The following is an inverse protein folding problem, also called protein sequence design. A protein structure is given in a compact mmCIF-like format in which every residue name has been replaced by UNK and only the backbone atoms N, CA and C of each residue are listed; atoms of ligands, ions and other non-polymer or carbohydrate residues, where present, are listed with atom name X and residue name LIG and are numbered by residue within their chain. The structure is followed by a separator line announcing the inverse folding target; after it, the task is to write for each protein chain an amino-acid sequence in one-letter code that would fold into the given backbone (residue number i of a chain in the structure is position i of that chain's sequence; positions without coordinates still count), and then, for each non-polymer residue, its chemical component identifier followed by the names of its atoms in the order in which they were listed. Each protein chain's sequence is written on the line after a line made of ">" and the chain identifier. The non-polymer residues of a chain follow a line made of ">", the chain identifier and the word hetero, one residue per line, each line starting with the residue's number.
data_IF_001586890346
#
_entry.id   IF_001586890346
#
_cell.length_a   1.000
_cell.length_b   1.000
_cell.length_c   1.000
_cell.angle_alpha   90.00
_cell.angle_beta   90.00
_cell.angle_gamma   90.00
#
_symmetry.space_group_name_H-M   'P 1'
#
loop_
_entity.id
_entity.type
_entity.pdbx_description
1 polymer ?
#
# COMPACT_ATOMS: atom_id res chain seq x y z
N UNK A 1 -27.81 -52.76 3.64
CA UNK A 1 -28.12 -52.27 5.30
C UNK A 1 -26.92 -52.34 5.65
N UNK A 2 -26.60 -50.81 6.55
CA UNK A 2 -25.85 -50.47 7.72
C UNK A 2 -25.48 -48.89 7.51
N UNK A 3 -26.06 -48.12 7.92
CA UNK A 3 -25.95 -47.07 7.95
C UNK A 3 -25.08 -46.34 9.25
N UNK A 4 -23.98 -45.87 9.09
CA UNK A 4 -22.92 -45.08 10.67
C UNK A 4 -23.11 -43.56 10.74
N UNK A 5 -24.09 -42.98 10.78
CA UNK A 5 -23.76 -41.58 11.31
C UNK A 5 -22.88 -41.36 12.33
N UNK A 6 -21.64 -40.76 12.25
CA UNK A 6 -21.37 -40.17 13.37
C UNK A 6 -20.72 -38.21 13.57
N UNK A 7 -21.72 -37.69 13.94
CA UNK A 7 -21.51 -35.90 14.70
C UNK A 7 -20.17 -35.62 14.75
N UNK A 8 -20.18 -34.52 14.01
CA UNK A 8 -19.51 -33.22 15.04
C UNK A 8 -18.37 -33.55 15.71
N UNK A 9 -17.14 -32.76 15.47
CA UNK A 9 -16.54 -32.01 15.70
C UNK A 9 -15.99 -30.29 15.42
N UNK A 10 -16.68 -29.81 15.47
CA UNK A 10 -16.03 -28.50 15.87
C UNK A 10 -15.73 -27.71 16.75
N UNK A 11 -14.74 -27.95 16.94
CA UNK A 11 -13.83 -27.24 17.92
C UNK A 11 -12.28 -27.05 18.03
N UNK A 12 -12.16 -25.85 18.40
CA UNK A 12 -10.74 -25.13 18.73
C UNK A 12 -9.50 -25.00 17.28
N UNK A 13 -9.63 -24.02 16.84
CA UNK A 13 -7.92 -23.37 16.32
C UNK A 13 -7.78 -21.70 16.45
N UNK A 14 -8.58 -21.54 17.93
CA UNK A 14 -8.04 -19.78 18.34
C UNK A 14 -6.95 -19.99 18.97
N UNK A 15 -5.41 -19.84 18.26
CA UNK A 15 -4.49 -19.85 18.86
C UNK A 15 -3.31 -20.26 17.73
N UNK A 16 -2.26 -18.90 17.69
CA UNK A 16 -1.07 -18.70 16.78
C UNK A 16 -1.25 -18.25 15.76
N UNK A 17 -2.15 -17.32 15.30
CA UNK A 17 -1.89 -16.17 14.21
C UNK A 17 -1.79 -14.67 14.48
N UNK A 18 -0.59 -14.66 15.61
CA UNK A 18 -0.76 -13.24 16.57
C UNK A 18 0.94 -12.44 16.27
N UNK A 19 1.67 -13.39 15.59
CA UNK A 19 2.97 -13.07 15.75
C UNK A 19 3.97 -12.73 14.31
N UNK A 20 2.82 -13.29 13.19
CA UNK A 20 3.45 -12.85 11.54
C UNK A 20 2.97 -11.87 11.07
N UNK A 21 2.63 -10.96 11.86
CA UNK A 21 1.59 -9.80 10.97
C UNK A 21 2.70 -8.60 11.14
N UNK A 22 3.40 -8.54 11.95
CA UNK A 22 4.26 -7.25 12.70
C UNK A 22 5.61 -6.99 12.17
N UNK A 23 5.67 -8.40 11.01
CA UNK A 23 7.16 -7.76 9.87
C UNK A 23 7.08 -6.76 8.79
N UNK A 24 5.68 -6.49 8.58
CA UNK A 24 5.21 -5.37 7.86
C UNK A 24 5.43 -4.08 8.28
N UNK A 25 6.06 -3.05 9.27
CA UNK A 25 6.16 -2.21 9.96
C UNK A 25 7.68 -1.17 9.34
N UNK A 26 8.10 -2.02 8.77
CA UNK A 26 9.54 -1.61 8.72
C UNK A 26 10.50 -1.30 6.88
N UNK A 27 10.01 -0.56 6.25
CA UNK A 27 10.19 0.52 5.53
C UNK A 27 9.48 1.38 4.39
N UNK A 28 8.72 2.25 5.37
CA UNK A 28 8.36 3.56 4.88
C UNK A 28 9.61 4.06 4.83
N UNK A 29 10.25 4.84 3.57
CA UNK A 29 11.74 5.18 3.64
C UNK A 29 11.18 6.47 3.46
N UNK A 30 10.73 7.15 4.93
CA UNK A 30 10.36 8.65 4.48
C UNK A 30 11.00 9.90 4.70
N UNK A 31 10.98 9.52 3.01
CA UNK A 31 12.11 11.03 2.63
C UNK A 31 11.13 12.33 2.69
N UNK A 32 11.35 12.95 3.83
CA UNK A 32 10.75 13.95 3.51
C UNK A 32 10.83 15.54 2.28
N UNK A 33 9.75 14.97 1.72
CA UNK A 33 9.44 15.83 0.63
C UNK A 33 8.28 16.77 0.85
N UNK A 34 8.68 18.14 0.92
CA UNK A 34 7.69 19.32 1.72
C UNK A 34 6.18 18.93 1.31
N UNK A 35 5.65 18.58 1.96
CA UNK A 35 4.09 18.13 1.80
C UNK A 35 3.51 18.87 1.13
N UNK A 36 2.45 18.79 0.37
CA UNK A 36 1.71 19.42 -0.94
C UNK A 36 1.19 20.04 0.17
N UNK A 37 0.44 21.61 0.00
CA UNK A 37 -0.23 22.61 0.88
C UNK A 37 -1.37 21.71 0.90
N UNK A 38 -3.00 21.94 2.09
CA UNK A 38 -3.46 21.31 2.42
C UNK A 38 -4.69 21.23 1.56
N UNK A 39 -4.80 22.28 0.48
CA UNK A 39 -5.42 22.22 -0.63
C UNK A 39 -5.66 21.07 -1.63
N UNK A 40 -4.26 21.00 -2.33
CA UNK A 40 -3.53 20.17 -2.95
C UNK A 40 -3.83 18.53 -2.61
N UNK A 41 -3.88 18.44 -1.38
CA UNK A 41 -3.78 17.05 -0.48
C UNK A 41 -5.61 16.92 -0.56
N UNK A 42 -6.13 17.89 -0.55
CA UNK A 42 -7.76 17.48 -0.24
C UNK A 42 -8.21 17.65 -2.12
N UNK A 43 -7.54 18.11 -3.15
CA UNK A 43 -7.96 18.37 -4.26
C UNK A 43 -7.30 16.18 -4.34
N UNK A 44 -6.48 15.87 -4.52
CA UNK A 44 -5.97 14.72 -4.52
C UNK A 44 -7.08 13.36 -3.92
N UNK A 45 -7.35 13.80 -2.55
CA UNK A 45 -8.43 12.98 -1.82
C UNK A 45 -9.39 12.78 -2.48
N UNK A 46 -10.49 13.58 -2.58
CA UNK A 46 -11.48 13.96 -3.86
C UNK A 46 -11.81 13.28 -4.96
N UNK A 47 -10.35 13.14 -5.62
CA UNK A 47 -10.19 12.46 -7.14
C UNK A 47 -9.79 11.28 -6.66
N UNK A 48 -9.80 10.59 -5.59
CA UNK A 48 -9.00 9.03 -5.53
C UNK A 48 -10.00 7.99 -5.69
N UNK A 49 -10.18 7.05 -6.17
CA UNK A 49 -11.08 6.17 -6.63
C UNK A 49 -11.59 5.69 -4.89
N UNK A 50 -12.43 4.92 -4.97
CA UNK A 50 -13.00 4.45 -3.70
C UNK A 50 -12.44 3.54 -3.52
N UNK A 51 -12.42 2.35 -4.23
CA UNK A 51 -11.89 1.41 -4.62
C UNK A 51 -10.76 0.88 -5.91
N UNK A 52 -10.32 -0.23 -5.79
CA UNK A 52 -9.58 -0.31 -7.12
C UNK A 52 -10.18 -0.76 -8.11
N UNK A 53 -10.24 -0.51 -9.20
CA UNK A 53 -11.10 -0.65 -10.39
C UNK A 53 -10.52 -2.42 -10.89
N UNK A 54 -9.78 -2.60 -10.39
CA UNK A 54 -9.63 -4.25 -10.10
C UNK A 54 -8.79 -4.67 -8.82
N UNK A 55 -9.61 -6.00 -8.22
CA UNK A 55 -8.81 -6.54 -7.41
C UNK A 55 -7.39 -7.04 -7.62
N UNK A 56 -6.23 -7.03 -6.74
CA UNK A 56 -5.16 -7.36 -6.93
C UNK A 56 -5.11 -8.60 -6.97
N UNK A 57 -4.66 -9.80 -8.00
CA UNK A 57 -5.15 -11.28 -7.34
C UNK A 57 -3.43 -11.80 -6.45
N UNK A 58 -3.08 -10.90 -6.01
CA UNK A 58 -1.57 -11.06 -5.28
C UNK A 58 -1.62 -9.76 -4.67
N UNK A 59 -0.87 -9.63 -3.35
CA UNK A 59 0.01 -8.08 -3.06
C UNK A 59 1.07 -7.55 -4.17
N UNK A 60 1.02 -6.27 -4.84
CA UNK A 60 1.23 -5.45 -5.38
C UNK A 60 2.32 -4.39 -4.68
N UNK A 61 3.32 -4.34 -4.98
CA UNK A 61 4.36 -2.90 -4.85
C UNK A 61 4.44 -2.35 -6.02
N UNK A 62 4.09 -0.86 -6.30
CA UNK A 62 4.80 0.21 -7.42
C UNK A 62 6.01 0.67 -6.56
N UNK A 63 6.85 0.80 -7.21
CA UNK A 63 7.91 1.55 -7.71
C UNK A 63 8.16 2.79 -7.71
N UNK A 64 8.21 3.92 -7.28
CA UNK A 64 8.31 4.97 -7.48
C UNK A 64 9.80 5.79 -8.09
N UNK A 65 10.10 5.68 -8.56
CA UNK A 65 11.74 5.99 -8.78
C UNK A 65 11.97 8.05 -9.59
N UNK A 66 12.31 8.80 -8.61
CA UNK A 66 12.07 10.29 -8.96
C UNK A 66 13.62 10.85 -9.06
N UNK A 67 14.71 10.06 -9.01
CA UNK A 67 16.16 11.14 -8.76
C UNK A 67 15.88 11.79 -9.98
N UNK A 68 16.43 12.95 -9.60
CA UNK A 68 16.81 14.11 -10.76
C UNK A 68 18.46 14.88 -10.14
N UNK A 69 19.26 14.31 -11.34
CA UNK A 69 20.75 14.68 -11.75
C UNK A 69 21.03 15.77 -12.15
N UNK A 70 21.34 17.01 -11.47
CA UNK A 70 22.08 18.27 -11.86
C UNK A 70 21.48 18.98 -12.08
N UNK A 71 19.49 19.18 -11.52
CA UNK A 71 18.85 20.20 -10.97
C UNK A 71 17.70 19.80 -10.14
N UNK A 72 17.07 20.36 -9.63
CA UNK A 72 15.87 20.32 -8.85
C UNK A 72 14.66 19.56 -8.94
N UNK A 73 14.39 18.98 -10.09
CA UNK A 73 13.09 18.19 -10.65
C UNK A 73 12.20 18.95 -10.63
N UNK A 74 10.93 18.13 -11.42
CA UNK A 74 9.69 19.03 -11.71
C UNK A 74 9.18 19.39 -10.44
N UNK A 75 8.26 20.06 -10.15
CA UNK A 75 7.65 20.70 -8.58
C UNK A 75 6.11 19.81 -8.95
N UNK A 76 5.83 19.39 -9.71
CA UNK A 76 4.84 17.71 -9.80
C UNK A 76 5.15 16.64 -8.99
N UNK A 77 6.39 16.45 -8.81
CA UNK A 77 6.82 15.53 -8.02
C UNK A 77 5.90 15.14 -6.97
N UNK A 78 6.17 16.28 -6.00
CA UNK A 78 5.49 15.67 -4.17
C UNK A 78 4.34 15.41 -4.68
N UNK A 79 3.44 15.93 -5.39
CA UNK A 79 2.02 15.73 -5.77
C UNK A 79 1.80 14.33 -6.35
N UNK A 80 2.77 13.89 -7.42
CA UNK A 80 2.12 13.04 -7.83
C UNK A 80 2.47 11.87 -6.76
N UNK A 81 3.62 11.70 -6.05
CA UNK A 81 4.32 11.00 -5.06
C UNK A 81 3.09 10.50 -4.04
N UNK A 82 2.76 11.53 -3.45
CA UNK A 82 1.46 11.92 -2.69
C UNK A 82 0.28 11.12 -3.15
N UNK A 83 -0.04 11.39 -4.19
CA UNK A 83 -1.36 10.63 -5.25
C UNK A 83 -1.31 9.29 -5.56
N UNK A 84 -0.02 8.72 -5.42
CA UNK A 84 -0.07 7.29 -5.86
C UNK A 84 0.05 6.82 -4.69
N UNK A 85 0.54 7.35 -3.32
CA UNK A 85 0.93 6.75 -2.08
C UNK A 85 -0.62 6.63 -1.62
N UNK A 86 -1.40 7.58 -1.34
CA UNK A 86 -2.89 7.69 -1.16
C UNK A 86 -3.78 7.05 -1.57
N UNK A 87 -3.78 6.99 -3.52
CA UNK A 87 -4.20 5.90 -3.90
C UNK A 87 -4.02 4.27 -3.77
N UNK A 88 -2.98 3.83 -3.22
CA UNK A 88 -2.08 2.44 -2.72
C UNK A 88 -3.40 2.32 -1.55
N UNK A 89 -2.97 3.38 -0.78
CA UNK A 89 -3.76 3.14 0.63
C UNK A 89 -4.76 2.86 0.28
N UNK A 90 -5.61 4.07 -0.10
CA UNK A 90 -6.79 4.04 -0.17
C UNK A 90 -7.72 2.63 -0.25
N UNK A 91 -6.94 2.73 -1.91
CA UNK A 91 -7.82 1.62 -2.93
C UNK A 91 -7.46 -0.14 -2.65
N UNK A 92 -6.17 -0.41 -1.86
CA UNK A 92 -5.53 -1.62 -1.79
C UNK A 92 -4.76 -2.12 -3.13
N UNK A 93 -4.58 -1.46 -4.15
CA UNK A 93 -4.07 -2.08 -5.14
C UNK A 93 -2.85 -2.23 -5.16
N UNK A 94 -2.33 -1.40 -4.69
CA UNK A 94 -0.90 -1.63 -4.26
C UNK A 94 -0.24 -0.64 -3.11
N UNK A 95 0.99 -1.01 -2.97
CA UNK A 95 1.90 -0.50 -1.94
C UNK A 95 2.95 0.43 -2.59
N UNK A 96 3.12 1.53 -2.22
CA UNK A 96 4.01 2.62 -2.91
C UNK A 96 5.35 2.74 -1.97
N UNK A 97 6.78 2.43 -2.88
CA UNK A 97 7.67 2.80 -2.72
C UNK A 97 8.37 3.67 -3.30
N UNK A 98 8.78 4.96 -2.84
CA UNK A 98 9.30 6.03 -3.52
C UNK A 98 10.98 5.90 -2.75
N UNK A 99 11.76 6.10 -4.51
CA UNK A 99 13.15 6.22 -4.20
C UNK A 99 13.93 6.90 -5.17
N UNK A 100 15.30 7.44 -4.83
CA UNK A 100 16.02 7.88 -5.14
C UNK A 100 16.96 7.20 -5.47
N UNK A 101 17.20 6.60 -4.96
CA UNK A 101 18.45 5.64 -5.00
C UNK A 101 18.60 4.46 -6.46
N UNK A 102 20.07 5.10 -7.46
CA UNK A 102 19.74 4.13 -8.47
C UNK A 102 20.29 2.93 -8.14
N UNK A 103 20.17 1.89 -7.20
CA UNK A 103 20.44 0.83 -6.69
C UNK A 103 19.41 -0.07 -6.24
N UNK A 104 18.06 0.40 -6.45
CA UNK A 104 17.03 -0.35 -6.22
C UNK A 104 16.61 -0.73 -7.45
#
# INVERSE_FOLDING_TARGET
>A
MKTTTRRSLLGGALGATGLLAMSWLRRAGAQSQRMPESEQRQKIEAALPAKAFVTPRKPRRLLIFDLNVNYGGHASIVTANMAFTMMGAKTGAFETEISKDPAV
#
